data_IF_644778370438
#
_entry.id   IF_644778370438
#
_cell.length_a   1.000
_cell.length_b   1.000
_cell.length_c   1.000
_cell.angle_alpha   90.00
_cell.angle_beta   90.00
_cell.angle_gamma   90.00
#
_symmetry.space_group_name_H-M   'P 1'
#
loop_
_entity.id
_entity.type
_entity.pdbx_description
1 polymer ?
#
# COMPACT_ATOMS: atom_id res chain seq x y z
N UNK A 1 25.43 -8.52 18.18
CA UNK A 1 24.68 -9.18 18.64
C UNK A 1 23.65 -8.86 19.48
N UNK A 2 22.07 -8.99 19.04
CA UNK A 2 20.62 -8.48 19.94
C UNK A 2 20.40 -9.71 19.90
N UNK A 3 20.63 -10.49 21.08
CA UNK A 3 19.36 -11.49 21.30
C UNK A 3 18.30 -11.44 21.63
N UNK A 4 17.46 -11.61 20.43
CA UNK A 4 15.96 -11.21 21.00
C UNK A 4 15.67 -12.60 21.52
N UNK A 5 14.81 -12.40 22.58
CA UNK A 5 14.51 -13.24 23.54
C UNK A 5 13.51 -14.61 22.79
N UNK A 6 13.68 -15.79 22.70
CA UNK A 6 13.29 -16.52 22.00
C UNK A 6 11.46 -16.62 22.71
N UNK A 7 10.74 -16.23 22.12
CA UNK A 7 9.14 -16.35 22.80
C UNK A 7 8.42 -14.76 22.99
N UNK A 8 9.03 -14.17 22.92
CA UNK A 8 9.48 -12.39 23.02
C UNK A 8 7.70 -12.21 22.02
N UNK A 9 8.64 -12.12 20.82
CA UNK A 9 8.08 -12.45 19.56
C UNK A 9 7.00 -13.12 19.55
N UNK A 10 6.43 -14.28 19.52
CA UNK A 10 5.50 -14.84 19.68
C UNK A 10 5.02 -14.34 20.46
N UNK A 11 5.00 -13.73 21.94
CA UNK A 11 3.66 -13.11 22.60
C UNK A 11 3.57 -12.08 22.14
N UNK A 12 3.97 -11.18 21.69
CA UNK A 12 3.65 -9.96 20.77
C UNK A 12 2.69 -10.41 19.67
N UNK A 13 2.84 -11.78 19.06
CA UNK A 13 2.29 -11.74 17.68
C UNK A 13 0.87 -12.30 18.51
N UNK A 14 0.76 -13.08 19.51
CA UNK A 14 -0.39 -13.89 19.78
C UNK A 14 -0.91 -12.38 20.66
N UNK A 15 -0.62 -11.68 21.25
CA UNK A 15 -1.19 -9.91 21.86
C UNK A 15 -1.74 -9.55 20.56
N UNK A 16 -1.05 -8.84 19.26
CA UNK A 16 -1.76 -8.44 18.33
C UNK A 16 -2.70 -9.22 17.59
N UNK A 17 -2.96 -10.61 17.52
CA UNK A 17 -3.81 -11.41 17.02
C UNK A 17 -5.30 -11.36 17.89
N UNK A 18 -5.10 -11.38 19.37
CA UNK A 18 -5.85 -11.41 20.44
C UNK A 18 -6.63 -9.62 20.53
N UNK A 19 -5.49 -8.73 20.00
CA UNK A 19 -6.14 -6.91 19.95
C UNK A 19 -7.13 -7.13 18.88
N UNK A 20 -6.26 -7.40 17.82
CA UNK A 20 -7.20 -7.38 16.24
C UNK A 20 -9.24 -8.08 16.12
N UNK A 21 -8.66 -9.48 17.32
CA UNK A 21 -9.83 -9.98 17.25
C UNK A 21 -10.76 -8.83 18.05
N UNK A 22 -10.24 -8.34 18.90
CA UNK A 22 -11.03 -7.65 20.16
C UNK A 22 -11.30 -5.96 19.45
N UNK A 23 -10.78 -5.50 18.71
CA UNK A 23 -11.20 -4.21 17.37
C UNK A 23 -11.96 -4.54 16.78
N UNK A 24 -12.00 -6.07 16.19
CA UNK A 24 -12.88 -6.04 14.96
C UNK A 24 -14.47 -6.00 15.74
N UNK A 25 -14.40 -7.04 17.11
CA UNK A 25 -15.51 -7.43 17.63
C UNK A 25 -16.15 -5.88 18.12
N UNK A 26 -15.31 -5.23 18.70
CA UNK A 26 -16.23 -4.23 19.48
C UNK A 26 -16.59 -2.94 18.41
N UNK A 27 -16.24 -3.03 17.15
CA UNK A 27 -16.56 -2.29 15.67
C UNK A 27 -17.57 -2.65 15.58
N UNK A 28 -18.07 -4.19 15.42
CA UNK A 28 -19.49 -5.21 15.44
C UNK A 28 -20.90 -4.80 16.13
N UNK A 29 -20.26 -5.06 17.39
CA UNK A 29 -21.33 -4.82 18.54
C UNK A 29 -21.91 -3.38 18.16
N UNK A 30 -21.59 -2.36 17.94
CA UNK A 30 -21.50 -0.84 18.25
C UNK A 30 -22.32 -0.39 16.98
N UNK A 31 -23.04 -1.75 16.03
CA UNK A 31 -23.85 -1.02 14.98
C UNK A 31 -25.09 -2.12 15.12
N UNK A 32 -26.04 -1.02 15.36
CA UNK A 32 -27.38 -1.75 15.44
C UNK A 32 -28.15 -2.38 14.31
N UNK A 33 -28.61 -3.57 14.25
CA UNK A 33 -29.31 -4.14 12.79
C UNK A 33 -30.23 -3.38 12.30
N UNK A 34 -30.20 -3.03 11.35
CA UNK A 34 -31.24 -2.18 10.32
C UNK A 34 -30.52 -2.79 8.69
N UNK A 35 -30.26 -3.50 8.45
CA UNK A 35 -30.08 -3.59 7.37
C UNK A 35 -29.02 -5.15 7.14
N UNK A 36 -28.92 -6.23 7.45
CA UNK A 36 -28.33 -7.99 8.17
C UNK A 36 -27.16 -8.00 8.21
N UNK A 37 -26.72 -8.59 9.10
CA UNK A 37 -25.73 -9.32 9.19
C UNK A 37 -24.55 -8.75 8.78
N UNK A 38 -23.83 -7.71 9.01
CA UNK A 38 -22.19 -6.99 9.07
C UNK A 38 -21.19 -7.80 8.87
N UNK A 39 -20.97 -9.04 8.33
CA UNK A 39 -19.92 -9.99 7.36
C UNK A 39 -20.62 -10.04 6.39
N UNK A 40 -21.54 -9.59 5.92
CA UNK A 40 -22.30 -9.11 4.97
C UNK A 40 -21.48 -9.40 3.16
N UNK A 41 -20.71 -9.69 2.89
CA UNK A 41 -19.52 -10.81 3.60
C UNK A 41 -17.63 -10.77 3.10
N UNK A 42 -17.41 -10.45 3.60
CA UNK A 42 -15.62 -10.03 3.70
C UNK A 42 -16.04 -9.05 2.45
N UNK A 43 -16.60 -8.18 2.13
CA UNK A 43 -16.89 -6.29 1.69
C UNK A 43 -18.21 -6.94 0.37
N UNK A 44 -17.31 -7.66 -0.38
CA UNK A 44 -18.61 -7.70 -1.59
C UNK A 44 -17.85 -8.63 -2.89
N UNK A 45 -17.99 -9.81 -2.90
CA UNK A 45 -17.22 -10.32 -3.37
C UNK A 45 -16.69 -9.99 -5.03
N UNK A 46 -18.05 -9.11 -5.75
CA UNK A 46 -17.18 -8.43 -6.94
C UNK A 46 -16.50 -7.40 -6.62
N UNK A 47 -16.37 -6.85 -5.91
CA UNK A 47 -15.60 -5.15 -5.57
C UNK A 47 -14.21 -5.86 -4.50
N UNK A 48 -14.25 -7.17 -3.86
CA UNK A 48 -13.39 -8.16 -3.59
C UNK A 48 -12.49 -8.76 -4.64
N UNK A 49 -12.79 -9.00 -5.55
CA UNK A 49 -12.47 -9.29 -6.46
C UNK A 49 -11.67 -8.89 -7.83
N UNK A 50 -12.15 -7.58 -7.51
CA UNK A 50 -11.49 -6.10 -8.33
C UNK A 50 -10.50 -5.94 -7.74
N UNK A 51 -10.59 -5.74 -6.05
CA UNK A 51 -9.58 -5.28 -5.62
C UNK A 51 -8.12 -6.29 -5.87
N UNK A 52 -8.41 -7.51 -5.50
CA UNK A 52 -7.61 -8.78 -5.71
C UNK A 52 -6.88 -8.49 -6.77
N UNK A 53 -7.79 -8.45 -8.52
CA UNK A 53 -7.17 -8.09 -9.40
C UNK A 53 -6.07 -6.86 -9.41
N UNK A 54 -6.51 -5.56 -8.62
CA UNK A 54 -5.86 -4.78 -9.08
C UNK A 54 -4.79 -4.42 -8.02
N UNK A 55 -4.80 -5.18 -7.04
CA UNK A 55 -3.43 -5.84 -5.79
C UNK A 55 -2.40 -6.53 -7.04
N UNK A 56 -3.00 -7.70 -7.61
CA UNK A 56 -2.12 -8.86 -8.17
C UNK A 56 -1.54 -8.32 -9.55
N UNK A 57 -2.32 -7.55 -10.61
CA UNK A 57 -1.99 -7.25 -11.43
C UNK A 57 -2.01 -5.53 -11.62
N UNK A 58 -1.15 -4.65 -11.16
CA UNK A 58 -1.06 -3.44 -11.09
C UNK A 58 -0.69 -2.76 -12.25
N UNK A 59 0.30 -3.68 -13.03
CA UNK A 59 0.90 -3.36 -14.29
C UNK A 59 -0.39 -3.13 -15.42
N UNK A 60 -1.22 -4.58 -15.30
CA UNK A 60 -1.95 -4.27 -16.06
C UNK A 60 -2.98 -3.32 -16.69
N UNK A 61 -3.41 -3.16 -17.93
CA UNK A 61 -4.03 -1.71 -18.69
C UNK A 61 -6.03 -1.92 -18.39
N UNK A 62 -5.83 -1.71 -17.16
CA UNK A 62 -7.13 -1.63 -16.22
C UNK A 62 -7.77 -1.02 -16.59
N UNK A 63 -9.00 -0.95 -17.23
CA UNK A 63 -10.21 -0.03 -16.91
C UNK A 63 -11.35 -0.07 -16.42
N UNK A 64 -12.28 1.02 -16.03
CA UNK A 64 -13.71 0.79 -15.63
C UNK A 64 -14.25 -0.45 -16.15
N UNK A 65 -14.46 -0.64 -17.08
CA UNK A 65 -14.82 -1.41 -18.34
C UNK A 65 -13.91 -2.92 -17.90
N UNK A 66 -13.02 -2.53 -18.51
CA UNK A 66 -12.41 -4.41 -18.07
C UNK A 66 -12.48 -5.00 -16.59
N UNK A 67 -12.47 -4.05 -15.49
CA UNK A 67 -12.84 -4.36 -14.20
C UNK A 67 -13.48 -5.12 -13.83
N UNK A 68 -14.76 -4.45 -14.62
CA UNK A 68 -16.44 -4.51 -14.19
C UNK A 68 -16.57 -5.94 -15.23
N UNK A 69 -16.41 -5.99 -16.41
CA UNK A 69 -16.30 -6.79 -16.95
C UNK A 69 -15.94 -8.40 -16.17
N UNK A 70 -14.70 -8.40 -15.43
CA UNK A 70 -13.94 -9.70 -15.08
C UNK A 70 -14.53 -9.96 -13.85
N UNK A 71 -16.05 -9.38 -12.80
CA UNK A 71 -16.12 -9.25 -11.87
C UNK A 71 -18.18 -9.46 -12.15
N UNK A 72 -18.27 -9.66 -13.52
CA UNK A 72 -19.62 -10.10 -13.88
C UNK A 72 -20.66 -8.42 -13.74
N UNK A 73 -20.26 -7.40 -13.72
CA UNK A 73 -20.98 -5.93 -13.03
C UNK A 73 -21.23 -5.18 -14.86
N UNK A 74 -22.19 -4.58 -14.62
CA UNK A 74 -22.30 -3.59 -15.81
C UNK A 74 -21.15 -2.32 -15.54
N UNK A 75 -21.00 -1.16 -16.22
CA UNK A 75 -20.07 -0.43 -16.09
C UNK A 75 -20.21 0.80 -15.01
N UNK A 76 -21.44 0.93 -15.10
CA UNK A 76 -22.08 2.13 -14.13
C UNK A 76 -22.13 1.62 -13.01
N UNK A 77 -22.62 0.38 -12.60
CA UNK A 77 -23.31 -0.32 -11.44
C UNK A 77 -21.74 -0.64 -10.47
N UNK A 78 -20.79 -1.23 -11.50
CA UNK A 78 -19.28 -1.51 -10.78
C UNK A 78 -18.95 0.08 -10.29
N UNK A 79 -18.93 1.09 -11.12
CA UNK A 79 -18.21 2.55 -10.35
C UNK A 79 -19.20 3.34 -9.41
N UNK A 80 -20.35 2.93 -9.43
CA UNK A 80 -20.91 3.28 -8.07
C UNK A 80 -20.84 2.22 -6.98
N UNK A 81 -21.23 1.03 -7.39
CA UNK A 81 -20.76 0.37 -5.98
C UNK A 81 -19.45 0.22 -5.16
N UNK A 82 -18.28 0.48 -6.52
CA UNK A 82 -17.19 0.37 -6.02
C UNK A 82 -16.83 1.82 -5.13
N UNK A 83 -17.45 3.15 -5.81
CA UNK A 83 -17.53 3.87 -5.04
C UNK A 83 -17.99 4.45 -3.84
N UNK A 84 -19.07 3.78 -3.90
CA UNK A 84 -19.74 3.33 -2.14
C UNK A 84 -19.17 2.31 -1.26
N UNK A 85 -18.15 1.58 -1.48
CA UNK A 85 -17.66 0.70 -0.57
C UNK A 85 -16.37 1.14 -0.31
N UNK A 86 -15.38 1.36 -1.27
CA UNK A 86 -14.32 1.94 -1.41
C UNK A 86 -13.66 3.52 -0.61
N UNK A 87 -14.76 4.57 -1.19
CA UNK A 87 -14.87 5.73 -0.99
C UNK A 87 -14.30 6.11 -1.78
N UNK A 88 -13.40 5.87 -3.06
CA UNK A 88 -12.69 6.31 -4.07
C UNK A 88 -13.05 5.56 -5.47
N UNK A 89 -12.88 6.40 -6.50
CA UNK A 89 -13.19 5.80 -7.86
C UNK A 89 -12.21 4.48 -8.13
N UNK A 90 -12.14 3.59 -9.25
CA UNK A 90 -11.63 2.63 -9.23
C UNK A 90 -10.48 3.29 -9.67
N UNK A 91 -10.10 3.36 -10.62
CA UNK A 91 -8.95 4.18 -11.78
C UNK A 91 -8.36 5.14 -10.82
N UNK A 92 -8.91 5.69 -9.48
CA UNK A 92 -7.96 6.56 -8.41
C UNK A 92 -7.36 5.84 -7.92
N UNK A 93 -8.39 4.70 -7.21
CA UNK A 93 -7.62 3.61 -6.57
C UNK A 93 -6.35 2.94 -6.68
N UNK A 94 -6.60 2.22 -7.99
CA UNK A 94 -5.41 1.99 -8.99
C UNK A 94 -4.34 3.11 -8.82
N UNK A 95 -4.62 3.92 -9.20
CA UNK A 95 -2.97 5.28 -9.38
C UNK A 95 -2.75 4.96 -7.99
N UNK A 96 -3.25 5.28 -6.87
CA UNK A 96 -2.69 5.44 -5.79
C UNK A 96 -1.86 4.05 -4.92
N UNK A 97 -2.54 3.08 -5.62
CA UNK A 97 -2.17 1.79 -5.58
C UNK A 97 -0.40 1.81 -5.98
N UNK A 98 -1.01 1.97 -7.09
CA UNK A 98 0.67 1.58 -8.15
C UNK A 98 1.67 3.12 -7.75
N UNK A 99 1.16 3.82 -7.15
CA UNK A 99 2.24 5.04 -6.92
C UNK A 99 3.02 4.44 -5.29
N UNK A 100 1.95 3.97 -4.26
CA UNK A 100 2.64 3.50 -3.10
C UNK A 100 3.54 2.24 -3.72
N UNK A 101 2.98 1.64 -4.77
CA UNK A 101 4.32 0.53 -5.13
C UNK A 101 5.34 1.20 -5.56
N UNK A 102 4.93 1.77 -5.99
CA UNK A 102 6.23 2.16 -6.88
C UNK A 102 7.23 3.38 -6.11
N UNK A 103 6.64 3.64 -4.90
CA UNK A 103 7.86 4.11 -3.58
C UNK A 103 8.73 3.30 -3.29
N UNK A 104 8.13 2.26 -3.06
CA UNK A 104 8.58 1.18 -1.70
C UNK A 104 9.78 0.47 -3.00
N UNK A 105 9.48 0.57 -4.42
CA UNK A 105 10.76 0.23 -5.52
C UNK A 105 11.80 1.49 -5.50
N UNK A 106 11.06 2.38 -5.45
CA UNK A 106 12.18 3.63 -5.79
C UNK A 106 13.00 3.49 -4.16
N UNK A 107 12.59 3.26 -3.26
CA UNK A 107 12.92 2.90 -1.88
C UNK A 107 14.08 1.78 -1.50
N UNK A 108 13.79 0.39 -2.28
CA UNK A 108 14.04 -0.62 -1.95
C UNK A 108 15.24 -1.39 -2.95
N UNK A 109 15.16 -0.49 -4.24
CA UNK A 109 15.87 -0.58 -5.52
C UNK A 109 16.44 0.30 -5.93
N UNK A 110 17.37 0.30 -6.58
CA UNK A 110 18.31 1.39 -7.70
C UNK A 110 17.75 1.02 -8.94
N UNK A 111 16.98 0.30 -9.34
CA UNK A 111 15.89 -0.18 -10.29
C UNK A 111 16.30 1.74 -11.21
N UNK A 112 16.31 1.61 -12.60
CA UNK A 112 16.11 3.06 -13.41
C UNK A 112 14.04 2.80 -13.70
N UNK A 113 14.42 4.75 -13.40
CA UNK A 113 12.84 5.18 -13.12
C UNK A 113 11.83 4.33 -14.40
N UNK A 114 12.81 4.03 -15.53
CA UNK A 114 11.55 3.56 -16.55
C UNK A 114 11.04 2.44 -16.10
N UNK A 115 12.24 1.67 -15.60
CA UNK A 115 11.86 0.07 -15.48
C UNK A 115 10.50 0.12 -14.22
N UNK A 116 10.69 0.99 -13.20
CA UNK A 116 10.12 1.27 -12.19
C UNK A 116 8.44 1.48 -12.65
N UNK A 117 8.41 2.43 -13.55
CA UNK A 117 7.23 2.74 -14.28
C UNK A 117 6.51 1.94 -15.32
N UNK A 118 7.35 0.80 -15.86
CA UNK A 118 6.93 -0.22 -16.71
C UNK A 118 6.25 -0.93 -15.52
N UNK A 119 6.86 -1.44 -14.54
CA UNK A 119 6.18 -2.57 -13.85
C UNK A 119 5.01 -2.34 -12.49
N UNK A 120 5.06 -0.80 -12.61
CA UNK A 120 3.51 -0.63 -12.25
C UNK A 120 2.81 -0.14 -13.43
N UNK A 121 2.72 -0.09 -14.32
CA UNK A 121 1.41 -0.04 -15.84
C UNK A 121 1.54 1.35 -16.19
N UNK A 122 2.96 1.59 -16.08
CA UNK A 122 3.31 3.09 -17.17
C UNK A 122 3.89 3.10 -18.59
N UNK A 123 3.36 2.91 -19.64
CA UNK A 123 4.47 2.74 -20.87
C UNK A 123 5.26 3.80 -20.81
N UNK A 124 4.69 5.54 -20.52
CA UNK A 124 5.93 6.83 -20.83
C UNK A 124 6.13 6.94 -19.29
N UNK A 125 8.05 6.94 -18.67
CA UNK A 125 8.51 7.58 -17.79
C UNK A 125 7.79 8.52 -17.57
N UNK A 126 7.64 9.73 -18.50
CA UNK A 126 7.67 10.92 -18.24
C UNK A 126 5.65 11.28 -17.45
N UNK A 127 4.80 10.16 -17.79
CA UNK A 127 3.17 10.06 -17.50
C UNK A 127 3.83 9.43 -16.05
N UNK A 128 4.59 8.47 -16.15
CA UNK A 128 4.93 8.71 -14.77
C UNK A 128 5.32 8.84 -13.45
N UNK A 129 6.26 10.36 -13.89
CA UNK A 129 6.72 10.90 -13.69
C UNK A 129 5.57 12.19 -12.71
N UNK A 130 4.97 12.62 -13.86
CA UNK A 130 3.96 13.30 -13.67
C UNK A 130 2.65 12.95 -12.26
N UNK A 131 2.28 11.80 -12.27
CA UNK A 131 1.70 11.15 -11.74
C UNK A 131 2.13 11.11 -10.35
N UNK A 132 3.04 10.95 -9.96
CA UNK A 132 4.04 10.71 -8.77
C UNK A 132 4.01 11.84 -8.34
N UNK A 133 4.62 12.92 -8.89
CA UNK A 133 4.44 13.90 -8.48
C UNK A 133 3.63 14.57 -8.14
N UNK A 134 2.43 14.50 -8.73
CA UNK A 134 1.06 14.47 -8.06
C UNK A 134 0.51 13.78 -6.82
N UNK A 135 0.91 12.81 -6.70
CA UNK A 135 0.60 11.92 -5.64
C UNK A 135 1.42 12.35 -4.31
N UNK A 136 2.96 12.47 -4.20
CA UNK A 136 3.81 12.69 -3.09
C UNK A 136 4.65 14.07 -2.96
N UNK A 137 4.20 14.90 -4.15
CA UNK A 137 4.76 16.50 -4.27
C UNK A 137 6.11 16.36 -4.71
N UNK A 138 6.52 14.88 -4.78
CA UNK A 138 8.39 15.02 -5.55
C UNK A 138 8.57 14.12 -7.08
N UNK A 139 9.03 14.71 -7.56
CA UNK A 139 9.69 13.50 -8.55
C UNK A 139 10.08 12.48 -8.27
N UNK A 140 9.97 11.12 -8.68
CA UNK A 140 10.46 9.83 -8.84
C UNK A 140 12.03 9.99 -8.39
N UNK A 141 12.82 10.25 -8.83
CA UNK A 141 14.57 10.43 -9.19
C UNK A 141 14.57 11.61 -7.68
N UNK A 142 13.68 12.65 -7.45
CA UNK A 142 14.08 13.28 -6.05
C UNK A 142 13.74 12.72 -4.83
N UNK A 143 12.44 12.16 -4.94
CA UNK A 143 11.92 10.84 -4.32
C UNK A 143 13.03 10.04 -3.56
N UNK A 144 13.61 9.63 -4.44
CA UNK A 144 14.80 8.27 -3.94
C UNK A 144 16.23 8.99 -3.59
N UNK A 145 16.55 10.29 -3.86
CA UNK A 145 17.37 10.79 -3.42
C UNK A 145 17.64 11.26 -2.19
N UNK A 146 16.31 11.57 -1.83
CA UNK A 146 15.88 12.01 -0.18
C UNK A 146 15.72 10.58 0.57
N UNK A 147 15.49 9.73 0.45
CA UNK A 147 15.45 8.33 1.25
C UNK A 147 16.56 8.06 1.15
N UNK A 148 17.81 7.86 0.38
CA UNK A 148 18.93 7.63 0.42
C UNK A 148 20.07 8.41 1.50
N UNK A 149 19.80 9.71 1.51
CA UNK A 149 20.07 10.74 2.08
C UNK A 149 19.95 10.59 4.35
N UNK A 150 18.30 10.35 4.08
CA UNK A 150 18.18 10.07 5.00
C UNK A 150 18.78 8.44 5.47
N UNK A 151 18.59 7.69 5.00
CA UNK A 151 19.09 6.64 5.45
C UNK A 151 20.78 6.48 5.90
N UNK A 152 22.01 7.29 5.00
CA UNK A 152 22.85 7.38 5.52
C UNK A 152 23.49 7.98 6.69
N UNK A 153 22.75 8.83 6.66
CA UNK A 153 22.26 9.79 8.11
C UNK A 153 22.28 8.96 9.12
N UNK A 154 21.19 7.97 9.00
CA UNK A 154 21.13 7.17 10.39
C UNK A 154 22.17 6.39 10.79
N UNK A 155 23.04 6.02 9.96
CA UNK A 155 24.37 4.82 9.20
C UNK A 155 25.67 5.86 9.92
N UNK A 156 25.34 7.11 9.62
CA UNK A 156 27.00 7.78 9.88
C UNK A 156 26.58 8.14 11.86
N UNK A 157 25.68 8.35 12.34
CA UNK A 157 25.63 8.66 14.18
C UNK A 157 26.31 7.95 15.18
N UNK A 158 26.50 6.84 14.63
CA UNK A 158 27.08 5.79 16.07
C UNK A 158 28.72 5.22 16.22
N UNK A 159 29.25 6.17 15.65
CA UNK A 159 30.67 6.16 15.83
C UNK A 159 31.38 7.81 16.04
N UNK A 160 31.15 8.46 17.56
CA UNK A 160 31.62 9.53 17.74
C UNK A 160 31.38 9.53 19.17
N UNK A 161 32.35 8.60 19.71
CA UNK A 161 32.24 8.86 21.62
C UNK A 161 33.15 8.01 22.55
N UNK A 162 34.52 7.92 21.38
CA UNK A 162 35.65 7.24 22.22
C UNK A 162 36.82 8.17 21.75
N UNK A 163 37.15 9.33 22.33
CA UNK A 163 38.57 9.96 22.26
C UNK A 163 38.05 10.86 24.05
N UNK A 164 39.01 10.70 25.09
CA UNK A 164 39.97 10.82 25.43
C UNK A 164 40.28 10.10 26.31
N UNK A 165 41.28 9.42 27.34
CA UNK A 165 41.61 8.65 28.52
C UNK A 165 43.00 8.68 28.56
N UNK A 166 44.25 8.88 28.78
CA UNK A 166 45.46 8.69 28.80
C UNK A 166 46.22 9.92 30.31
N UNK A 167 47.17 9.57 30.82
CA UNK A 167 47.10 8.06 31.75
C UNK A 167 46.85 8.27 33.53
#
# INVERSE_FOLDING_TARGET
MHSGEPGASTVVARLVDVLFVQAIRTYLSQSPARGGSWLRALVDPQIGRALSLIHEQPDAPWTVQALAERVAMSRSAFSARFRELVEEPPLTYLTRWRMARAARMLHQTDENISVVAARVGYEAEAAFSKAFKRWNGLAPGEYRRRHRLSRNGRSGNGRSGAIIEAP
#
